data_IF_031596897842
#
_entry.id   IF_031596897842
#
_cell.length_a   1.000
_cell.length_b   1.000
_cell.length_c   1.000
_cell.angle_alpha   90.00
_cell.angle_beta   90.00
_cell.angle_gamma   90.00
#
_symmetry.space_group_name_H-M   'P 1'
#
loop_
_entity.id
_entity.type
_entity.pdbx_description
1 polymer ?
#
# COMPACT_ATOMS: atom_id res chain seq x y z
N UNK A 1 -19.16 14.25 27.42
CA UNK A 1 -17.89 15.37 27.86
C UNK A 1 -16.55 14.60 27.71
N UNK A 2 -16.35 14.93 26.37
CA UNK A 2 -15.68 14.25 25.30
C UNK A 2 -14.12 14.49 25.75
N UNK A 3 -13.54 13.44 26.31
CA UNK A 3 -11.57 13.59 26.66
C UNK A 3 -11.22 13.32 24.95
N UNK A 4 -11.24 14.11 24.62
CA UNK A 4 -10.16 14.25 23.44
C UNK A 4 -9.12 14.94 23.87
N UNK A 5 -8.43 13.81 23.71
CA UNK A 5 -6.83 13.94 24.31
C UNK A 5 -6.12 14.95 23.85
N UNK A 6 -6.35 16.15 23.60
CA UNK A 6 -5.51 16.87 22.51
C UNK A 6 -3.71 17.08 22.70
N UNK A 7 -3.00 16.74 21.46
CA UNK A 7 -1.59 16.34 21.45
C UNK A 7 -1.09 17.86 22.23
N UNK A 8 -0.24 17.61 22.85
CA UNK A 8 0.47 18.95 23.46
C UNK A 8 1.02 20.03 22.13
N UNK A 9 0.84 21.59 22.07
CA UNK A 9 1.44 22.06 21.17
C UNK A 9 2.69 21.86 20.53
N UNK A 10 2.62 21.75 19.16
CA UNK A 10 3.80 21.30 18.64
C UNK A 10 3.92 21.66 17.48
N UNK A 11 4.75 22.66 17.09
CA UNK A 11 5.15 23.76 15.83
C UNK A 11 6.50 23.53 15.38
N UNK A 12 6.72 23.45 14.66
CA UNK A 12 8.45 23.88 13.95
C UNK A 12 8.67 24.47 12.87
N UNK A 13 9.93 24.96 12.74
CA UNK A 13 10.08 25.94 11.55
C UNK A 13 10.10 25.64 10.09
N UNK A 14 9.94 25.83 9.52
CA UNK A 14 10.29 25.85 7.82
C UNK A 14 10.93 26.12 7.09
N UNK A 15 11.22 27.76 7.22
CA UNK A 15 11.32 28.58 6.24
C UNK A 15 11.64 29.79 6.79
N UNK A 16 13.05 30.24 6.71
CA UNK A 16 13.45 31.85 6.65
C UNK A 16 13.14 32.14 8.50
N UNK A 17 12.82 31.60 8.71
CA UNK A 17 12.30 32.28 10.44
C UNK A 17 11.25 32.73 10.38
N UNK A 18 10.25 32.82 9.19
CA UNK A 18 8.75 33.31 9.21
C UNK A 18 8.06 32.22 8.92
N UNK A 19 8.32 31.40 8.22
CA UNK A 19 6.69 30.65 7.77
C UNK A 19 7.07 28.97 8.74
N UNK A 20 6.38 28.51 9.68
CA UNK A 20 6.21 27.43 10.32
C UNK A 20 4.77 26.68 10.28
N UNK A 21 4.93 25.33 10.66
CA UNK A 21 3.84 24.39 10.41
C UNK A 21 3.87 23.69 11.72
N UNK A 22 2.22 23.62 12.54
CA UNK A 22 2.06 23.32 13.38
C UNK A 22 0.71 22.49 13.23
N UNK A 23 0.14 22.43 14.76
CA UNK A 23 -0.84 21.14 15.43
C UNK A 23 -1.57 22.31 15.83
N UNK A 24 -3.56 22.01 15.81
CA UNK A 24 -4.63 22.47 16.39
C UNK A 24 -4.30 23.49 18.18
N UNK A 25 -3.19 22.80 18.88
CA UNK A 25 -2.99 22.93 19.84
C UNK A 25 -1.64 24.17 20.22
N UNK A 26 -1.21 24.01 18.85
CA UNK A 26 0.29 25.39 18.84
C UNK A 26 -0.74 26.62 18.68
N UNK A 27 -2.16 26.51 17.26
CA UNK A 27 -2.38 27.45 17.16
C UNK A 27 -3.53 27.49 18.06
N UNK A 28 -3.59 27.29 19.12
CA UNK A 28 -4.80 27.67 20.49
C UNK A 28 -3.79 28.31 21.56
N UNK A 29 -2.31 28.20 21.63
CA UNK A 29 -1.68 28.36 22.54
C UNK A 29 -0.82 30.39 22.07
N UNK A 30 -1.99 31.17 22.67
CA UNK A 30 -1.20 32.73 22.21
C UNK A 30 0.42 32.79 22.81
N UNK A 31 0.34 32.33 24.00
CA UNK A 31 2.08 32.98 25.08
C UNK A 31 2.92 31.77 23.30
N UNK A 32 2.89 31.05 22.39
CA UNK A 32 3.15 30.73 21.77
C UNK A 32 3.84 31.41 20.62
N UNK A 33 2.27 31.82 20.31
CA UNK A 33 2.44 32.58 19.17
C UNK A 33 3.51 34.36 19.53
N UNK A 34 3.00 34.45 20.53
CA UNK A 34 3.43 35.79 20.99
C UNK A 34 5.16 35.62 21.07
N UNK A 35 5.70 34.08 22.10
CA UNK A 35 6.95 34.12 21.86
C UNK A 35 7.42 34.00 20.40
N UNK A 36 7.08 33.28 19.56
CA UNK A 36 7.72 32.95 18.42
C UNK A 36 7.04 34.50 16.76
N UNK A 37 6.22 35.64 17.30
CA UNK A 37 6.06 36.39 16.82
C UNK A 37 5.08 35.81 15.73
N UNK A 38 3.93 35.61 16.18
CA UNK A 38 3.09 34.70 14.70
C UNK A 38 2.33 36.27 14.54
N UNK A 39 2.22 36.28 12.91
CA UNK A 39 1.84 38.14 13.08
C UNK A 39 0.35 37.28 12.35
N UNK A 40 0.47 35.90 10.93
CA UNK A 40 -0.82 35.24 10.46
C UNK A 40 -1.10 34.12 10.55
N UNK A 41 -2.17 33.59 10.36
CA UNK A 41 -2.79 32.13 10.61
C UNK A 41 -3.01 31.50 9.18
N UNK A 42 -2.74 30.41 9.08
CA UNK A 42 -3.82 29.61 8.32
C UNK A 42 -4.26 28.42 9.07
N UNK A 43 -5.79 27.92 9.23
CA UNK A 43 -5.86 27.43 9.50
C UNK A 43 -6.68 25.98 8.10
N UNK A 44 -5.85 25.15 8.73
CA UNK A 44 -6.70 24.31 7.68
C UNK A 44 -7.29 22.99 7.94
N UNK A 45 -8.64 23.24 8.38
CA UNK A 45 -9.39 22.10 9.51
C UNK A 45 -11.22 22.34 9.06
N UNK A 46 -11.75 21.45 9.54
CA UNK A 46 -13.14 21.16 8.98
C UNK A 46 -13.66 22.32 9.99
N UNK A 47 -14.77 23.23 9.66
CA UNK A 47 -14.95 23.67 10.42
C UNK A 47 -13.91 25.13 11.14
N UNK A 48 -13.60 25.48 10.22
CA UNK A 48 -12.59 26.77 10.64
C UNK A 48 -13.25 27.57 10.54
N UNK A 49 -13.42 28.75 10.74
CA UNK A 49 -13.43 30.15 10.74
C UNK A 49 -12.42 31.06 10.36
N UNK A 50 -12.29 31.87 9.83
CA UNK A 50 -11.52 33.20 9.83
C UNK A 50 -11.85 33.96 11.38
N UNK A 51 -10.84 34.94 12.43
CA UNK A 51 -11.51 35.15 13.32
C UNK A 51 -10.53 37.06 12.72
N UNK A 52 -10.47 37.16 11.43
CA UNK A 52 -10.13 38.30 11.33
C UNK A 52 -8.87 38.65 9.82
N UNK A 53 -8.51 39.33 9.60
CA UNK A 53 -7.53 40.28 8.51
C UNK A 53 -6.64 39.04 8.34
N UNK A 54 -5.96 38.64 9.46
CA UNK A 54 -5.00 38.20 9.44
C UNK A 54 -4.87 36.67 9.94
N UNK A 55 -6.24 36.27 9.60
CA UNK A 55 -6.74 34.62 9.86
C UNK A 55 -7.11 33.94 8.18
N UNK A 56 -6.16 33.12 7.97
CA UNK A 56 -7.11 32.55 6.72
C UNK A 56 -7.69 31.18 7.08
N UNK A 57 -9.24 30.87 6.96
CA UNK A 57 -9.34 29.54 7.55
C UNK A 57 -9.66 28.74 6.10
N UNK A 58 -9.94 27.80 5.89
CA UNK A 58 -9.52 26.71 4.56
C UNK A 58 -10.51 25.38 5.70
N UNK A 59 -11.63 25.53 5.31
CA UNK A 59 -12.68 24.00 5.73
C UNK A 59 -12.70 23.29 5.07
N UNK A 60 -11.83 22.09 5.15
CA UNK A 60 -11.43 20.55 4.26
C UNK A 60 -11.47 19.96 5.19
N UNK A 61 -11.85 18.91 4.60
CA UNK A 61 -11.40 17.17 5.53
C UNK A 61 -9.96 16.98 5.58
N UNK A 62 -9.53 15.69 6.45
CA UNK A 62 -8.01 14.70 6.29
C UNK A 62 -8.91 13.70 5.41
N UNK A 63 -9.19 13.94 4.22
CA UNK A 63 -9.70 12.47 3.54
C UNK A 63 -9.01 12.34 1.96
N UNK A 64 -8.77 11.69 1.37
CA UNK A 64 -8.09 11.37 0.10
C UNK A 64 -9.16 12.13 -0.90
N UNK A 65 -10.52 11.95 -0.55
CA UNK A 65 -11.78 12.77 -1.79
C UNK A 65 -11.53 14.09 -1.75
N UNK A 66 -11.15 14.44 -0.55
CA UNK A 66 -11.23 15.88 -0.32
C UNK A 66 -10.62 17.13 -1.48
N UNK A 67 -11.38 18.26 -1.57
CA UNK A 67 -10.75 19.04 -2.83
C UNK A 67 -9.92 20.18 -2.06
N UNK A 68 -8.70 20.49 -1.66
CA UNK A 68 -7.67 21.23 -1.02
C UNK A 68 -7.06 22.12 -2.15
N UNK A 69 -7.39 21.03 -3.44
CA UNK A 69 -6.49 21.82 -4.67
C UNK A 69 -7.32 23.21 -5.00
N UNK A 70 -9.00 23.49 -4.90
CA UNK A 70 -8.98 24.39 -5.44
C UNK A 70 -8.84 25.88 -4.43
N UNK A 71 -8.14 25.09 -2.79
CA UNK A 71 -8.23 26.63 -2.02
C UNK A 71 -6.46 26.88 -2.42
N UNK A 72 -5.51 26.04 -2.98
CA UNK A 72 -4.40 26.51 -2.72
C UNK A 72 -3.97 27.69 -3.38
N UNK A 73 -4.50 28.15 -4.39
CA UNK A 73 -4.03 29.46 -5.03
C UNK A 73 -4.05 30.73 -3.73
N UNK A 74 -4.98 30.43 -3.49
CA UNK A 74 -5.75 31.43 -2.40
C UNK A 74 -4.86 31.54 -1.08
N UNK A 75 -4.40 30.04 -0.48
CA UNK A 75 -3.53 29.79 1.15
C UNK A 75 -2.06 30.19 0.39
N UNK A 76 -1.59 30.33 -0.62
CA UNK A 76 -0.11 30.71 -1.49
C UNK A 76 -0.04 31.94 -1.36
N UNK A 77 -0.91 32.71 -1.96
CA UNK A 77 -1.48 34.05 -2.30
C UNK A 77 -1.42 34.61 -0.24
N UNK A 78 -2.43 34.12 0.29
CA UNK A 78 -2.14 35.03 1.66
C UNK A 78 -0.68 34.39 2.71
N UNK A 79 0.03 33.52 2.43
CA UNK A 79 1.10 33.35 2.75
C UNK A 79 2.32 34.51 2.45
N UNK A 80 2.24 34.36 1.25
CA UNK A 80 3.18 35.05 0.17
C UNK A 80 3.08 36.42 0.60
N UNK A 81 1.99 37.20 0.40
CA UNK A 81 1.88 39.00 1.19
C UNK A 81 1.77 39.06 2.68
N UNK A 82 1.88 38.02 3.58
CA UNK A 82 2.38 38.19 4.48
C UNK A 82 3.87 38.03 5.12
N UNK A 83 4.14 37.26 4.02
CA UNK A 83 5.88 37.16 4.16
C UNK A 83 6.69 38.35 3.66
N UNK A 84 5.90 38.98 2.46
CA UNK A 84 6.70 40.30 2.12
C UNK A 84 6.27 41.28 3.44
N UNK A 85 4.90 41.58 3.98
CA UNK A 85 4.80 41.99 4.70
C UNK A 85 5.69 42.13 5.62
N UNK A 86 6.92 41.76 5.63
CA UNK A 86 8.05 40.65 6.93
C UNK A 86 7.13 40.37 8.38
N UNK A 87 6.10 39.90 7.98
CA UNK A 87 5.18 38.70 8.72
C UNK A 87 5.84 37.20 9.42
N UNK A 88 5.34 36.78 10.54
CA UNK A 88 5.48 35.55 10.27
C UNK A 88 4.20 34.78 10.17
N UNK A 89 3.98 33.37 9.38
CA UNK A 89 2.90 32.71 9.25
C UNK A 89 3.22 31.44 10.09
N UNK A 90 1.94 31.07 10.56
CA UNK A 90 1.86 29.42 11.19
C UNK A 90 0.55 29.09 9.90
N UNK A 91 1.14 27.59 9.94
CA UNK A 91 0.07 27.37 8.69
C UNK A 91 -0.17 25.71 9.76
N UNK A 92 -1.55 25.44 10.09
CA UNK A 92 -1.63 24.53 10.61
C UNK A 92 -3.14 23.80 10.56
N UNK A 93 -2.93 21.94 10.57
CA UNK A 93 -4.20 21.44 10.77
C UNK A 93 -4.65 20.65 11.71
N UNK A 94 -5.32 19.48 12.33
CA UNK A 94 -5.67 19.05 13.41
C UNK A 94 -4.29 18.72 13.77
N UNK A 95 -3.34 17.93 13.74
CA UNK A 95 -1.96 17.01 13.70
C UNK A 95 -1.18 17.83 13.49
N UNK A 96 -0.99 18.52 12.13
CA UNK A 96 0.37 19.16 11.58
C UNK A 96 1.09 18.03 10.87
N UNK A 97 0.10 17.05 9.85
CA UNK A 97 0.93 15.83 9.47
C UNK A 97 0.42 16.22 8.02
N UNK A 98 -0.87 16.33 7.65
CA UNK A 98 -1.35 15.95 5.99
C UNK A 98 -1.80 17.62 5.74
N UNK A 99 -2.79 18.05 5.81
CA UNK A 99 -3.47 18.79 5.52
C UNK A 99 -2.54 20.68 5.23
N UNK A 100 -2.20 20.93 6.20
CA UNK A 100 -1.48 21.50 6.40
C UNK A 100 0.04 21.44 5.75
N UNK A 101 1.12 20.54 5.62
CA UNK A 101 1.50 20.18 5.05
C UNK A 101 1.87 20.32 3.15
N UNK A 102 0.21 20.37 3.24
CA UNK A 102 0.03 20.50 1.34
C UNK A 102 0.19 21.23 1.05
N UNK A 103 -0.53 22.42 1.70
CA UNK A 103 -0.37 23.61 1.71
C UNK A 103 0.60 24.49 1.74
N UNK A 104 1.47 23.90 2.24
CA UNK A 104 2.76 24.18 2.74
C UNK A 104 3.82 23.68 1.89
N UNK A 105 3.61 22.52 1.08
CA UNK A 105 4.16 22.27 -0.12
C UNK A 105 3.71 22.68 -1.11
N UNK A 106 2.69 23.52 -1.26
CA UNK A 106 1.88 24.19 -2.58
C UNK A 106 2.83 25.34 -2.83
N UNK A 107 2.86 26.15 -1.20
CA UNK A 107 3.17 27.49 -1.74
C UNK A 107 5.08 27.60 -1.98
N UNK A 108 5.99 25.91 -1.07
CA UNK A 108 6.82 26.14 -1.76
C UNK A 108 7.09 26.02 -3.20
N UNK A 109 6.49 24.70 -3.65
CA UNK A 109 6.33 24.53 -5.65
C UNK A 109 5.88 25.99 -6.23
N UNK A 110 4.82 27.07 -5.77
CA UNK A 110 4.52 28.26 -6.53
C UNK A 110 5.62 29.74 -6.26
N UNK A 111 6.32 29.45 -5.11
CA UNK A 111 6.92 30.57 -4.62
C UNK A 111 8.89 29.96 -5.09
N UNK A 112 8.76 28.44 -4.97
CA UNK A 112 10.49 28.53 -5.26
C UNK A 112 10.48 27.42 -6.50
N UNK A 113 9.63 27.47 -7.15
CA UNK A 113 9.66 26.34 -8.24
C UNK A 113 10.18 24.81 -7.89
N UNK A 114 9.99 24.78 -6.76
CA UNK A 114 9.67 23.26 -6.50
C UNK A 114 8.73 22.02 -6.78
N UNK A 115 9.88 20.82 -7.04
CA UNK A 115 8.68 19.48 -7.28
C UNK A 115 8.06 19.39 -6.17
N UNK A 116 6.65 18.94 -6.32
CA UNK A 116 6.29 18.21 -4.72
C UNK A 116 7.01 17.37 -3.80
N UNK A 117 7.90 16.53 -4.38
CA UNK A 117 8.62 15.58 -3.72
C UNK A 117 9.98 16.63 -2.91
N UNK A 118 10.50 17.37 -3.75
CA UNK A 118 11.08 18.00 -3.38
C UNK A 118 11.04 19.10 -2.15
N UNK A 119 9.89 19.64 -2.19
CA UNK A 119 8.96 20.58 -0.87
C UNK A 119 8.82 19.65 0.20
N UNK A 120 8.24 18.82 -0.01
CA UNK A 120 7.39 17.70 0.84
C UNK A 120 9.04 17.21 1.59
N UNK A 121 9.86 17.03 1.35
CA UNK A 121 11.40 16.58 2.13
C UNK A 121 12.20 17.72 2.20
N UNK A 122 11.60 18.83 2.38
CA UNK A 122 12.31 20.34 2.88
C UNK A 122 11.83 20.04 4.17
N UNK A 123 10.49 20.34 4.09
CA UNK A 123 9.43 20.21 5.00
C UNK A 123 9.83 19.01 6.04
N UNK A 124 10.33 17.96 5.86
CA UNK A 124 10.24 16.78 6.44
C UNK A 124 12.04 16.92 7.31
N UNK A 125 12.81 17.87 6.69
CA UNK A 125 13.83 17.89 7.37
C UNK A 125 13.55 18.87 9.01
N UNK A 126 12.24 19.52 8.74
CA UNK A 126 11.99 20.13 10.13
C UNK A 126 11.23 18.92 11.16
N UNK A 127 10.14 18.75 9.87
CA UNK A 127 9.40 17.98 10.94
C UNK A 127 8.85 16.87 10.29
N UNK A 128 9.76 15.93 10.67
CA UNK A 128 10.09 14.29 10.14
C UNK A 128 8.87 13.61 9.75
N UNK A 129 8.07 13.72 10.38
CA UNK A 129 6.46 13.44 11.01
C UNK A 129 5.01 14.05 10.28
N UNK A 130 5.85 14.78 8.98
CA UNK A 130 5.12 15.49 7.87
C UNK A 130 4.53 14.06 6.63
N UNK A 131 3.33 13.86 6.16
CA UNK A 131 2.50 12.40 5.56
C UNK A 131 1.18 13.63 5.13
N UNK A 132 0.81 14.30 3.93
CA UNK A 132 0.37 14.66 3.23
C UNK A 132 -0.34 12.62 3.22
N UNK A 133 -1.88 12.91 2.78
CA UNK A 133 -2.76 11.81 2.75
C UNK A 133 -2.50 12.06 0.85
N UNK A 134 -2.55 10.35 -0.11
CA UNK A 134 -2.28 9.98 -1.22
C UNK A 134 -3.53 10.77 -2.31
N UNK A 135 -4.46 11.06 -1.65
CA UNK A 135 -5.35 11.94 -2.83
C UNK A 135 -5.05 13.65 -3.05
N UNK A 136 -4.54 14.22 -1.16
CA UNK A 136 -3.66 15.35 -1.71
C UNK A 136 -2.24 15.68 -2.15
N UNK A 137 -1.42 14.18 -1.59
CA UNK A 137 -0.11 14.14 -2.81
C UNK A 137 -0.58 14.12 -4.65
N UNK A 138 -1.19 13.49 -5.12
CA UNK A 138 -1.86 13.51 -6.33
C UNK A 138 -2.20 15.41 -6.65
N UNK A 139 -3.36 15.81 -6.31
CA UNK A 139 -3.45 16.70 -5.91
C UNK A 139 -2.60 18.42 -6.22
N UNK A 140 -1.41 17.76 -5.36
CA UNK A 140 0.03 18.87 -5.99
C UNK A 140 0.68 18.67 -7.11
N UNK A 141 0.33 17.35 -7.61
CA UNK A 141 0.95 17.12 -9.53
C UNK A 141 -0.14 18.17 -9.99
N UNK A 142 -1.58 18.15 -10.01
CA UNK A 142 -2.33 18.38 -10.72
C UNK A 142 -1.94 20.10 -10.51
N UNK A 143 -2.21 20.37 -9.01
CA UNK A 143 -1.65 22.21 -9.07
C UNK A 143 -0.73 22.79 -9.58
N UNK A 144 0.46 22.03 -10.06
CA UNK A 144 1.57 22.22 -11.13
C UNK A 144 1.13 22.26 -12.66
N UNK A 145 0.26 21.05 -12.96
CA UNK A 145 -0.33 20.85 -14.33
C UNK A 145 -1.31 21.96 -14.20
N UNK A 146 -1.58 22.60 -13.54
CA UNK A 146 -2.62 23.84 -14.12
C UNK A 146 -1.73 25.41 -13.64
N UNK A 147 -0.78 25.14 -13.90
CA UNK A 147 -0.11 26.27 -13.62
C UNK A 147 -0.08 27.15 -12.25
N UNK A 148 -0.24 26.42 -11.58
CA UNK A 148 -0.77 27.09 -10.01
C UNK A 148 -2.38 27.55 -9.84
N UNK A 149 -2.80 27.70 -10.81
CA UNK A 149 -4.14 28.21 -10.85
C UNK A 149 -5.10 27.44 -11.43
N UNK A 150 -5.71 26.17 -10.65
CA UNK A 150 -6.98 25.24 -11.20
C UNK A 150 -8.11 26.14 -10.71
N UNK A 151 -9.24 25.83 -12.12
CA UNK A 151 -10.24 26.38 -12.15
C UNK A 151 -11.40 25.17 -12.58
N UNK A 152 -12.79 25.42 -12.87
CA UNK A 152 -13.64 25.03 -13.25
C UNK A 152 -13.40 24.61 -15.03
N UNK A 153 -12.45 25.43 -15.17
CA UNK A 153 -12.28 25.60 -16.81
C UNK A 153 -11.31 25.23 -17.23
N UNK A 154 -9.75 24.76 -16.07
CA UNK A 154 -8.74 24.77 -16.59
C UNK A 154 -8.84 22.67 -16.61
N UNK A 155 -8.03 22.35 -18.24
CA UNK A 155 -8.24 20.88 -18.24
C UNK A 155 -7.70 20.08 -17.12
N UNK A 156 -6.84 20.31 -16.50
CA UNK A 156 -6.09 19.57 -16.19
C UNK A 156 -7.04 19.07 -14.83
N UNK A 157 -7.38 20.30 -13.87
CA UNK A 157 -8.18 20.12 -12.91
C UNK A 157 -9.32 19.48 -12.71
N UNK A 158 -9.98 19.93 -14.66
CA UNK A 158 -11.28 19.18 -14.99
C UNK A 158 -11.55 17.53 -15.01
N UNK A 159 -9.90 17.17 -15.48
CA UNK A 159 -9.68 15.97 -15.67
C UNK A 159 -9.65 14.92 -14.21
N UNK A 160 -8.76 15.43 -13.39
CA UNK A 160 -8.55 15.04 -12.17
C UNK A 160 -9.52 15.11 -11.55
N UNK A 161 -10.82 15.81 -11.55
CA UNK A 161 -11.69 15.79 -10.64
C UNK A 161 -13.20 15.04 -11.27
N UNK A 162 -12.56 14.34 -12.33
CA UNK A 162 -13.48 13.29 -12.53
C UNK A 162 -12.97 11.95 -12.58
N UNK A 163 -11.61 11.83 -12.35
CA UNK A 163 -10.82 10.44 -12.24
C UNK A 163 -10.40 10.35 -10.35
N UNK A 164 -10.59 11.32 -9.73
CA UNK A 164 -10.22 11.34 -8.74
C UNK A 164 -10.78 10.29 -7.46
N UNK A 165 -11.65 9.88 -7.35
CA UNK A 165 -12.68 9.00 -6.75
C UNK A 165 -12.45 7.38 -7.07
N UNK A 166 -12.07 6.80 -7.90
CA UNK A 166 -11.85 5.93 -9.20
C UNK A 166 -10.21 5.81 -8.53
N UNK A 167 -9.49 6.84 -8.52
CA UNK A 167 -7.87 6.78 -8.28
C UNK A 167 -7.89 6.06 -6.84
N UNK A 168 -8.54 7.19 -5.99
CA UNK A 168 -8.77 6.97 -4.73
C UNK A 168 -9.37 5.97 -4.09
N UNK A 169 -10.45 5.45 -4.46
CA UNK A 169 -10.78 3.60 -4.38
C UNK A 169 -10.17 2.38 -4.60
N UNK A 170 -9.11 3.21 -5.66
CA UNK A 170 -8.26 1.66 -6.00
C UNK A 170 -7.21 1.67 -5.07
N UNK A 171 -6.51 2.89 -4.57
CA UNK A 171 -5.38 2.85 -3.48
C UNK A 171 -6.12 2.43 -2.00
N UNK A 172 -7.32 2.80 -1.35
CA UNK A 172 -7.76 2.33 -0.49
C UNK A 172 -8.21 1.19 -0.48
N UNK A 173 -8.52 0.40 -1.53
CA UNK A 173 -8.90 -1.01 -1.61
C UNK A 173 -7.52 -1.74 -1.35
N UNK A 174 -5.92 -1.45 -2.23
CA UNK A 174 -4.86 -1.85 -1.91
C UNK A 174 -4.69 -2.09 -0.69
N UNK A 175 -5.06 -1.01 0.12
CA UNK A 175 -4.54 -0.81 1.48
C UNK A 175 -5.69 -1.82 2.61
N UNK A 176 -6.51 -2.37 2.29
CA UNK A 176 -7.38 -2.83 2.55
C UNK A 176 -7.33 -4.69 2.18
N UNK A 177 -7.08 -4.79 0.97
CA UNK A 177 -6.57 -6.24 0.62
C UNK A 177 -5.09 -6.75 0.57
N UNK A 178 -4.39 -5.79 1.68
CA UNK A 178 -2.99 -6.24 2.32
C UNK A 178 -3.35 -6.49 3.74
N UNK A 179 -3.03 -7.83 3.88
CA UNK A 179 -3.85 -8.98 4.58
C UNK A 179 -2.75 -9.10 5.73
N UNK A 180 -2.63 -8.76 6.82
CA UNK A 180 -1.73 -8.99 8.26
C UNK A 180 -1.49 -10.13 8.40
N UNK A 181 -0.76 -10.96 7.99
CA UNK A 181 0.11 -13.01 8.55
C UNK A 181 0.43 -13.07 10.15
N UNK A 182 0.96 -12.08 10.16
CA UNK A 182 1.81 -11.54 11.70
C UNK A 182 1.38 -9.95 11.55
N UNK A 183 0.89 -9.62 12.72
CA UNK A 183 0.50 -8.42 13.28
C UNK A 183 1.34 -7.82 13.31
N UNK A 184 1.93 -6.39 12.97
CA UNK A 184 3.00 -5.56 13.15
C UNK A 184 4.29 -5.95 12.67
N UNK A 185 4.47 -7.23 11.89
CA UNK A 185 5.50 -7.57 11.10
C UNK A 185 5.69 -8.40 9.62
N UNK A 186 4.56 -9.19 9.24
CA UNK A 186 4.33 -9.57 8.22
C UNK A 186 3.17 -9.42 7.71
N UNK A 187 2.83 -8.69 6.29
CA UNK A 187 1.34 -8.72 5.51
C UNK A 187 1.87 -9.06 4.13
N UNK A 188 0.75 -9.25 3.60
CA UNK A 188 1.15 -10.59 2.55
C UNK A 188 -0.22 -9.62 1.73
N UNK A 189 -0.05 -9.33 0.07
CA UNK A 189 -0.86 -8.39 -0.65
C UNK A 189 -0.72 -9.24 -1.96
N UNK A 190 -1.76 -9.65 -2.96
CA UNK A 190 -1.69 -9.81 -4.59
C UNK A 190 -1.54 -8.75 -4.95
N UNK A 191 -2.20 -7.73 -4.68
CA UNK A 191 -2.04 -6.35 -5.28
C UNK A 191 -0.66 -5.32 -5.07
N UNK A 192 -0.12 -4.52 -5.77
CA UNK A 192 0.66 -3.45 -5.45
C UNK A 192 0.74 -2.32 -6.88
N UNK A 193 0.78 -1.22 -6.13
CA UNK A 193 0.56 0.15 -7.13
C UNK A 193 1.67 0.45 -8.14
N UNK A 194 1.29 0.37 -9.14
CA UNK A 194 1.94 0.70 -10.44
C UNK A 194 2.55 2.31 -10.79
N UNK A 195 2.00 2.72 -10.07
CA UNK A 195 2.19 4.27 -9.85
C UNK A 195 3.04 4.54 -8.66
N UNK A 196 4.40 5.51 -8.38
CA UNK A 196 5.66 5.22 -7.55
C UNK A 196 5.07 6.28 -6.79
N UNK A 197 3.81 6.91 -6.41
CA UNK A 197 3.16 7.89 -5.77
C UNK A 197 2.03 6.81 -4.55
N UNK A 198 1.39 6.39 -5.36
CA UNK A 198 0.63 5.30 -4.51
C UNK A 198 1.38 4.22 -3.61
N UNK A 199 2.52 3.56 -4.66
CA UNK A 199 3.71 3.08 -4.02
C UNK A 199 3.99 3.30 -2.45
N UNK A 200 4.58 4.67 -2.86
CA UNK A 200 4.98 5.34 -1.50
C UNK A 200 4.04 5.65 -0.11
N UNK A 201 2.96 6.40 -0.60
CA UNK A 201 1.94 6.27 0.11
C UNK A 201 1.33 4.81 0.84
N UNK A 202 1.37 3.84 0.07
CA UNK A 202 1.00 2.16 0.89
C UNK A 202 2.41 1.99 1.68
N UNK A 203 3.46 2.46 1.33
CA UNK A 203 4.07 1.63 2.13
C UNK A 203 5.15 2.99 3.60
N UNK A 204 4.50 3.99 3.53
CA UNK A 204 4.49 4.57 4.75
C UNK A 204 3.36 4.86 5.52
N UNK A 205 1.60 4.81 4.90
CA UNK A 205 0.86 4.61 5.71
C UNK A 205 0.73 3.43 6.45
N UNK A 206 1.30 2.06 5.89
CA UNK A 206 1.54 0.70 6.35
C UNK A 206 2.52 0.42 7.31
N UNK A 207 3.25 1.83 7.14
CA UNK A 207 4.51 1.48 7.52
C UNK A 207 5.81 0.47 7.71
N UNK A 208 5.45 0.07 5.77
CA UNK A 208 6.21 -1.20 5.48
C UNK A 208 8.19 -0.52 5.38
N UNK A 209 8.76 -1.24 5.93
CA UNK A 209 9.97 -1.42 5.93
C UNK A 209 11.03 -2.22 4.72
N UNK A 210 10.46 -3.01 4.59
CA UNK A 210 11.29 -4.50 3.58
C UNK A 210 10.33 -5.33 2.65
N UNK A 211 10.23 -5.22 1.30
CA UNK A 211 9.45 -5.92 0.29
C UNK A 211 10.11 -7.22 0.13
N UNK A 212 9.41 -8.56 -0.44
CA UNK A 212 9.34 -9.63 -0.87
C UNK A 212 8.75 -9.74 -2.03
N UNK A 213 9.44 -9.56 -3.42
CA UNK A 213 8.48 -9.41 -4.48
C UNK A 213 8.76 -10.59 -5.32
N UNK A 214 7.67 -11.09 -5.99
CA UNK A 214 7.58 -12.66 -6.75
C UNK A 214 6.78 -12.45 -8.15
N UNK A 215 6.12 -11.66 -8.67
CA UNK A 215 5.55 -11.50 -9.37
C UNK A 215 4.70 -9.96 -9.69
N UNK A 216 5.17 -9.14 -10.30
CA UNK A 216 6.25 -9.01 -10.47
C UNK A 216 7.57 -9.07 -9.89
N UNK A 217 8.62 -9.50 -10.16
CA UNK A 217 10.07 -8.86 -9.24
C UNK A 217 10.42 -7.42 -9.48
N UNK A 218 10.05 -6.06 -10.14
CA UNK A 218 10.67 -4.85 -10.48
C UNK A 218 9.71 -3.88 -10.24
N UNK A 219 9.04 -4.13 -9.02
CA UNK A 219 8.25 -3.06 -8.05
C UNK A 219 9.08 -1.56 -8.01
N UNK A 220 8.49 -0.47 -7.98
CA UNK A 220 8.69 0.51 -8.37
C UNK A 220 8.75 1.29 -6.68
N UNK A 221 9.73 0.70 -5.86
CA UNK A 221 9.68 0.59 -4.41
C UNK A 221 10.91 2.28 -4.53
N UNK A 222 10.14 2.99 -3.26
CA UNK A 222 10.87 3.95 -2.56
C UNK A 222 12.94 3.69 -2.06
N UNK A 223 13.53 4.34 -2.34
CA UNK A 223 15.04 3.79 -2.37
C UNK A 223 15.72 3.37 -0.95
N UNK A 224 14.59 3.82 0.20
CA UNK A 224 15.14 3.57 1.29
C UNK A 224 14.70 2.10 2.11
N UNK A 225 14.01 1.61 1.06
CA UNK A 225 13.08 0.29 1.44
C UNK A 225 14.01 -0.89 0.67
N UNK A 226 13.98 -1.79 1.78
CA UNK A 226 15.03 -3.22 1.64
C UNK A 226 14.21 -4.49 0.80
N UNK A 227 15.14 -4.94 -0.03
CA UNK A 227 13.91 -5.43 -1.10
C UNK A 227 14.89 -7.17 -1.58
N UNK A 228 13.68 -8.11 -1.83
CA UNK A 228 14.31 -9.14 -2.14
C UNK A 228 13.19 -9.61 -3.22
N UNK A 229 14.09 -9.81 -4.44
CA UNK A 229 13.54 -10.46 -5.70
C UNK A 229 13.44 -11.84 -5.68
N UNK A 230 12.02 -12.46 -5.77
CA UNK A 230 12.25 -14.12 -6.05
C UNK A 230 11.87 -14.08 -7.73
N UNK A 231 13.09 -14.20 -8.40
CA UNK A 231 13.08 -14.21 -9.72
C UNK A 231 12.72 -15.34 -10.18
N UNK A 232 11.60 -15.73 -10.90
CA UNK A 232 11.11 -16.87 -11.35
C UNK A 232 11.48 -17.19 -12.80
N UNK A 233 12.74 -17.70 -13.12
CA UNK A 233 12.91 -17.85 -14.44
C UNK A 233 12.08 -18.81 -15.38
N UNK A 234 11.81 -18.12 -16.19
CA UNK A 234 11.07 -19.81 -17.48
C UNK A 234 12.22 -20.84 -17.57
N UNK A 235 13.01 -20.90 -16.90
CA UNK A 235 14.03 -22.32 -17.12
C UNK A 235 13.90 -23.10 -16.36
N UNK A 236 12.87 -23.64 -15.17
CA UNK A 236 12.78 -24.84 -14.80
C UNK A 236 13.29 -24.71 -13.24
N UNK A 237 13.26 -23.30 -12.59
CA UNK A 237 13.55 -23.21 -11.20
C UNK A 237 12.14 -23.03 -10.53
N UNK A 238 12.08 -24.02 -9.41
CA UNK A 238 11.12 -23.58 -8.71
C UNK A 238 11.22 -22.95 -7.51
N UNK A 239 9.72 -22.50 -7.12
CA UNK A 239 9.67 -21.07 -6.10
C UNK A 239 9.83 -21.95 -5.04
N UNK A 240 9.92 -22.99 -4.83
CA UNK A 240 10.65 -24.06 -3.22
C UNK A 240 11.98 -24.13 -3.77
N UNK A 241 13.52 -23.88 -4.90
CA UNK A 241 14.38 -23.82 -4.74
C UNK A 241 15.09 -21.96 -4.10
N UNK A 242 14.16 -21.06 -4.38
CA UNK A 242 14.63 -19.73 -4.34
C UNK A 242 13.55 -19.20 -2.70
N UNK A 243 12.93 -19.94 -2.48
CA UNK A 243 12.34 -19.55 -1.04
C UNK A 243 12.78 -19.72 0.03
N UNK A 244 13.83 -20.80 0.54
CA UNK A 244 14.76 -20.39 1.75
C UNK A 244 15.67 -18.96 1.42
N UNK A 245 15.97 -18.83 0.81
CA UNK A 245 17.01 -16.99 0.79
C UNK A 245 15.02 -16.09 1.24
N UNK A 246 13.87 -15.88 0.37
CA UNK A 246 13.44 -15.48 1.03
C UNK A 246 12.80 -14.89 2.46
N UNK A 247 12.89 -16.87 2.77
CA UNK A 247 12.29 -16.87 4.65
C UNK A 247 13.33 -16.64 5.42
N UNK A 248 14.60 -16.56 4.80
CA UNK A 248 15.86 -15.55 5.65
C UNK A 248 15.68 -14.35 5.42
N UNK A 249 15.55 -13.97 4.39
CA UNK A 249 15.33 -12.17 4.45
C UNK A 249 14.26 -11.93 5.48
N UNK A 250 13.00 -12.18 5.19
CA UNK A 250 11.63 -12.48 6.37
C UNK A 250 11.96 -12.06 7.60
N UNK A 251 13.04 -13.57 8.14
CA UNK A 251 13.12 -13.48 9.41
C UNK A 251 14.46 -12.65 9.85
N UNK A 252 15.27 -12.47 8.76
CA UNK A 252 16.41 -11.05 9.23
C UNK A 252 15.56 -9.58 9.39
N UNK A 253 14.70 -9.31 8.51
CA UNK A 253 14.02 -8.30 8.86
C UNK A 253 12.87 -7.73 9.98
N UNK A 254 12.25 -9.28 10.54
CA UNK A 254 11.53 -8.94 11.54
C UNK A 254 12.02 -9.04 12.46
N UNK A 255 13.60 -9.98 12.82
CA UNK A 255 14.45 -9.46 13.86
C UNK A 255 15.27 -8.17 13.83
N UNK A 256 15.25 -7.48 12.94
CA UNK A 256 15.62 -6.12 13.16
C UNK A 256 14.26 -4.98 13.00
N UNK A 257 13.21 -5.64 13.73
CA UNK A 257 12.19 -4.88 13.63
C UNK A 257 11.16 -4.61 12.67
N UNK A 258 11.87 -4.54 11.16
CA UNK A 258 10.91 -4.10 9.87
C UNK A 258 9.89 -4.51 10.11
N UNK A 259 8.94 -4.26 9.43
CA UNK A 259 7.88 -5.32 8.68
C UNK A 259 8.01 -5.11 7.81
N UNK A 260 7.76 -6.42 7.10
CA UNK A 260 7.72 -7.08 6.02
C UNK A 260 6.80 -7.01 5.15
N UNK A 261 6.55 -6.57 3.79
CA UNK A 261 5.56 -6.77 2.62
C UNK A 261 6.07 -8.09 2.10
N UNK A 262 4.78 -9.17 1.71
CA UNK A 262 4.99 -10.30 0.80
C UNK A 262 4.09 -9.87 -0.53
N UNK A 263 5.02 -9.56 -1.72
CA UNK A 263 3.69 -9.28 -2.90
C UNK A 263 3.75 -10.36 -3.48
N UNK A 264 2.78 -10.79 -4.63
CA UNK A 264 2.53 -11.63 -6.03
C UNK A 264 1.40 -11.44 -6.30
N UNK A 265 1.28 -11.17 -7.46
CA UNK A 265 0.72 -11.04 -8.56
C UNK A 265 -0.89 -12.42 -8.62
N UNK A 266 0.60 -13.19 -8.80
CA UNK A 266 0.14 -14.95 -8.62
C UNK A 266 0.13 -15.09 -6.96
N UNK A 267 -1.14 -14.72 -6.52
CA UNK A 267 -1.29 -15.35 -5.26
C UNK A 267 -0.87 -16.25 -4.41
N UNK A 268 -1.00 -17.42 -5.23
CA UNK A 268 -0.21 -18.69 -4.51
C UNK A 268 1.50 -18.39 -4.26
N UNK A 269 1.89 -17.97 -5.03
CA UNK A 269 3.21 -18.15 -5.03
C UNK A 269 3.45 -17.06 -3.58
N UNK A 270 3.00 -15.87 -3.33
CA UNK A 270 3.06 -15.30 -2.23
C UNK A 270 2.74 -16.21 -0.67
N UNK A 271 1.54 -17.03 -0.78
CA UNK A 271 1.33 -17.87 0.20
C UNK A 271 2.06 -19.23 0.67
N UNK A 272 2.99 -19.73 -0.65
CA UNK A 272 3.98 -20.60 -0.53
C UNK A 272 5.25 -20.14 0.31
N UNK A 273 5.68 -19.22 -0.07
CA UNK A 273 6.30 -17.90 0.54
C UNK A 273 5.75 -17.85 2.41
N UNK A 274 5.37 -17.48 2.31
CA UNK A 274 4.57 -16.98 3.81
C UNK A 274 4.65 -18.60 4.59
N UNK A 275 3.80 -19.66 3.81
CA UNK A 275 3.82 -20.83 4.72
C UNK A 275 4.91 -21.19 5.12
N UNK A 276 5.98 -21.56 3.89
CA UNK A 276 7.09 -22.00 4.07
C UNK A 276 8.00 -21.19 5.56
N UNK A 277 7.89 -19.62 5.71
CA UNK A 277 8.51 -18.91 6.58
C UNK A 277 7.70 -19.32 7.79
N UNK A 278 6.53 -19.76 7.99
CA UNK A 278 5.40 -20.25 8.63
C UNK A 278 6.47 -21.44 9.39
N UNK A 279 6.36 -22.44 8.80
CA UNK A 279 6.73 -24.12 8.82
C UNK A 279 7.96 -23.63 9.30
N UNK A 280 9.18 -22.64 8.86
CA UNK A 280 10.84 -22.68 9.16
C UNK A 280 11.03 -22.14 10.47
N UNK A 281 10.25 -21.15 10.96
CA UNK A 281 10.51 -20.13 12.07
C UNK A 281 9.17 -20.46 13.62
N UNK A 282 8.30 -20.57 12.97
CA UNK A 282 7.10 -20.86 14.37
C UNK A 282 6.91 -22.02 14.16
N UNK A 283 7.46 -23.21 13.22
CA UNK A 283 7.35 -24.39 13.37
C UNK A 283 5.81 -25.56 13.44
N UNK A 284 5.25 -24.50 12.71
CA UNK A 284 3.96 -25.09 12.03
C UNK A 284 3.98 -25.65 11.12
N UNK A 285 2.17 -26.77 11.16
CA UNK A 285 2.68 -27.15 10.06
C UNK A 285 2.08 -26.94 8.63
N UNK A 286 1.88 -28.15 7.93
CA UNK A 286 1.50 -27.22 6.37
C UNK A 286 -0.06 -26.89 6.79
N UNK A 287 -0.83 -27.73 7.27
CA UNK A 287 -2.09 -27.09 7.48
C UNK A 287 -2.50 -25.83 8.66
N UNK A 288 -1.58 -25.59 9.61
CA UNK A 288 -1.70 -24.84 10.47
C UNK A 288 -1.37 -23.61 9.63
N UNK A 289 0.10 -23.65 8.87
CA UNK A 289 0.45 -22.38 7.84
C UNK A 289 -0.85 -22.25 7.00
N UNK A 290 -1.54 -22.84 5.94
CA UNK A 290 -2.76 -22.72 5.60
C UNK A 290 -3.90 -21.90 6.33
N UNK A 291 -4.28 -22.58 7.59
CA UNK A 291 -4.88 -21.84 8.13
C UNK A 291 -4.94 -20.22 8.42
N UNK A 292 -3.62 -19.61 8.99
CA UNK A 292 -3.24 -18.77 9.13
C UNK A 292 -4.06 -17.84 7.86
N UNK A 293 -3.30 -18.24 6.50
CA UNK A 293 -4.20 -17.64 5.17
C UNK A 293 -5.58 -17.20 5.07
N UNK A 294 -6.53 -18.26 5.73
CA UNK A 294 -7.86 -18.13 5.83
C UNK A 294 -8.48 -17.53 6.39
N UNK A 295 -7.88 -17.49 8.12
CA UNK A 295 -8.49 -17.19 8.72
C UNK A 295 -8.23 -15.58 8.91
N UNK A 296 -6.99 -15.29 7.86
CA UNK A 296 -6.86 -13.80 7.08
C UNK A 296 -7.77 -13.73 5.89
N UNK A 297 -8.67 -14.34 5.68
CA UNK A 297 -9.32 -14.39 4.15
C UNK A 297 -8.12 -13.75 2.93
N UNK A 298 -7.35 -14.45 2.78
CA UNK A 298 -6.41 -13.88 1.61
C UNK A 298 -6.78 -15.26 0.47
N UNK A 299 -6.58 -16.45 0.83
CA UNK A 299 -7.19 -17.24 0.20
C UNK A 299 -8.09 -18.59 0.84
N UNK A 300 -9.31 -17.95 0.21
CA UNK A 300 -10.55 -18.80 1.45
C UNK A 300 -10.79 -20.37 0.87
N UNK A 301 -9.64 -21.04 0.12
CA UNK A 301 -10.05 -22.49 -0.26
C UNK A 301 -8.88 -23.04 -0.62
N UNK A 302 -7.51 -22.61 0.41
CA UNK A 302 -6.05 -23.45 0.21
C UNK A 302 -5.97 -24.48 0.80
N UNK A 303 -6.55 -24.47 1.92
CA UNK A 303 -6.84 -26.35 2.37
C UNK A 303 -7.90 -26.52 1.62
N UNK A 304 -9.06 -26.46 0.78
CA UNK A 304 -9.78 -27.04 -0.26
C UNK A 304 -8.90 -27.74 -1.53
N UNK A 305 -8.15 -26.98 -1.74
CA UNK A 305 -6.95 -27.70 -2.61
C UNK A 305 -6.43 -28.52 -2.59
N UNK A 306 -5.51 -28.32 -1.25
CA UNK A 306 -4.89 -29.15 -0.79
C UNK A 306 -5.15 -30.31 -0.19
N UNK A 307 -6.69 -30.78 0.48
CA UNK A 307 -7.44 -31.72 0.79
C UNK A 307 -8.01 -32.33 -0.25
N UNK A 308 -8.43 -31.75 -1.46
CA UNK A 308 -8.62 -32.59 -2.83
C UNK A 308 -6.87 -33.12 -3.15
N UNK A 309 -5.79 -32.58 -2.95
CA UNK A 309 -5.33 -33.31 -3.62
C UNK A 309 -4.55 -34.52 -2.85
N UNK A 310 -4.68 -34.69 -1.47
CA UNK A 310 -4.96 -35.47 -0.46
C UNK A 310 -5.75 -36.52 -0.90
N UNK A 311 -7.19 -36.42 -0.78
CA UNK A 311 -7.77 -37.36 -0.62
C UNK A 311 -8.39 -38.04 -2.20
N UNK A 312 -7.90 -37.30 -3.09
CA UNK A 312 -7.48 -37.43 -4.90
C UNK A 312 -7.27 -39.21 -4.62
N UNK A 313 -7.09 -39.98 -3.72
CA UNK A 313 -6.81 -41.48 -3.87
C UNK A 313 -8.43 -42.06 -3.53
N UNK A 314 -9.36 -41.69 -2.93
CA UNK A 314 -10.57 -42.50 -2.50
C UNK A 314 -11.75 -41.08 -3.18
N UNK A 315 -12.79 -41.78 -3.53
CA UNK A 315 -14.19 -41.53 -4.18
C UNK A 315 -15.05 -41.38 -3.11
N UNK A 316 -16.03 -40.18 -3.10
CA UNK A 316 -17.37 -39.78 -2.63
C UNK A 316 -18.38 -38.51 -3.37
N UNK A 317 -19.62 -38.61 -3.45
CA UNK A 317 -20.33 -37.62 -3.74
C UNK A 317 -21.04 -36.91 -3.16
N UNK A 318 -21.41 -35.68 -3.12
CA UNK A 318 -22.70 -34.49 -3.50
C UNK A 318 -22.59 -33.22 -3.29
N UNK A 319 -23.63 -32.94 -4.06
CA UNK A 319 -24.06 -31.82 -3.79
C UNK A 319 -24.62 -30.32 -3.15
N UNK A 320 -24.11 -29.33 -2.42
CA UNK A 320 -24.73 -28.04 -3.24
C UNK A 320 -23.84 -26.82 -3.41
N UNK A 321 -23.83 -25.55 -3.82
CA UNK A 321 -25.03 -24.40 -4.02
C UNK A 321 -24.15 -23.60 -5.15
N UNK A 322 -25.69 -22.51 -5.43
CA UNK A 322 -25.05 -21.49 -7.12
C UNK A 322 -24.45 -20.12 -5.98
N UNK A 323 -24.32 -19.17 -7.24
CA UNK A 323 -24.85 -19.28 -8.52
C UNK A 323 -23.39 -19.11 -9.25
N UNK A 324 -23.37 -19.67 -10.72
CA UNK A 324 -22.59 -19.46 -12.02
C UNK A 324 -21.37 -17.84 -11.72
N UNK A 325 -20.30 -19.62 -12.05
CA UNK A 325 -19.05 -19.04 -13.15
C UNK A 325 -18.53 -20.04 -14.02
N UNK A 326 -17.63 -19.48 -14.72
CA UNK A 326 -17.72 -20.21 -16.40
C UNK A 326 -15.90 -20.82 -16.23
N UNK A 327 -16.40 -21.97 -15.98
CA UNK A 327 -14.76 -22.74 -15.91
C UNK A 327 -14.43 -23.77 -16.47
N UNK A 328 -13.24 -23.86 -16.87
CA UNK A 328 -12.61 -24.31 -17.88
C UNK A 328 -11.24 -25.10 -17.66
N UNK A 329 -10.75 -26.32 -17.33
CA UNK A 329 -9.79 -27.31 -16.85
C UNK A 329 -9.38 -27.60 -17.94
N UNK A 330 -7.86 -28.34 -17.54
CA UNK A 330 -6.92 -28.89 -18.28
C UNK A 330 -6.34 -29.75 -17.85
N UNK A 331 -6.16 -31.22 -18.03
CA UNK A 331 -5.31 -32.29 -17.69
C UNK A 331 -4.24 -33.36 -18.09
N UNK A 332 -3.22 -34.10 -17.68
CA UNK A 332 -2.92 -35.54 -18.29
C UNK A 332 -2.36 -36.12 -17.24
N UNK A 333 -2.48 -37.55 -17.05
CA UNK A 333 -1.71 -38.85 -16.64
C UNK A 333 -1.08 -39.24 -17.31
N UNK A 334 0.23 -39.48 -16.48
CA UNK A 334 1.57 -39.92 -17.30
C UNK A 334 1.54 -41.05 -18.47
N UNK A 335 1.59 -40.61 -19.59
CA UNK A 335 2.04 -42.00 -20.89
C UNK A 335 2.03 -41.32 -22.04
N UNK A 336 2.54 -39.88 -21.94
CA UNK A 336 3.33 -39.21 -23.43
C UNK A 336 1.84 -39.65 -24.47
N UNK A 337 1.46 -38.24 -24.38
CA UNK A 337 0.83 -37.57 -25.85
C UNK A 337 -0.53 -38.40 -25.57
N UNK A 338 -1.94 -37.89 -25.81
CA UNK A 338 -2.39 -36.51 -26.01
C UNK A 338 -3.25 -36.50 -24.94
N UNK A 339 -3.83 -35.22 -24.19
CA UNK A 339 -4.53 -34.71 -23.93
C UNK A 339 -4.83 -33.82 -22.89
N UNK A 340 -6.10 -33.34 -22.13
CA UNK A 340 -7.53 -33.45 -22.16
C UNK A 340 -7.86 -31.79 -21.74
N UNK A 341 -8.79 -31.98 -23.09
CA UNK A 341 -10.28 -30.59 -22.71
C UNK A 341 -11.01 -30.84 -22.58
N UNK A 342 -12.18 -29.89 -22.22
CA UNK A 342 -13.72 -30.17 -22.27
C UNK A 342 -14.69 -29.16 -22.27
N UNK A 343 -15.70 -29.39 -23.13
CA UNK A 343 -16.79 -27.95 -23.55
C UNK A 343 -17.70 -28.21 -23.35
N UNK A 344 -18.24 -27.03 -22.59
CA UNK A 344 -19.93 -26.70 -22.60
C UNK A 344 -20.22 -26.44 -23.28
N UNK A 345 -21.32 -26.47 -24.39
CA UNK A 345 -21.99 -25.14 -24.88
C UNK A 345 -23.44 -25.68 -24.49
N UNK A 346 -24.05 -24.12 -24.63
CA UNK A 346 -25.83 -24.41 -24.50
C UNK A 346 -26.38 -23.72 -25.70
N UNK A 347 -27.35 -24.36 -26.95
CA UNK A 347 -27.83 -24.17 -27.64
C UNK A 347 -29.39 -24.06 -27.40
N UNK A 348 -30.18 -23.21 -27.77
CA UNK A 348 -31.80 -23.79 -27.37
C UNK A 348 -32.37 -24.53 -26.54
N UNK A 349 -31.41 -24.22 -25.26
CA UNK A 349 -32.47 -24.66 -23.75
C UNK A 349 -31.66 -26.15 -23.70
N UNK A 350 -30.60 -26.56 -24.31
CA UNK A 350 -30.12 -28.15 -24.27
C UNK A 350 -28.53 -28.07 -23.80
N UNK A 351 -28.25 -28.79 -23.00
CA UNK A 351 -26.95 -28.66 -22.68
C UNK A 351 -26.29 -29.66 -23.29
N UNK A 352 -25.28 -29.63 -24.12
CA UNK A 352 -24.62 -31.05 -24.75
C UNK A 352 -23.24 -30.53 -24.66
N UNK A 353 -22.27 -32.05 -24.01
CA UNK A 353 -21.26 -32.06 -23.51
C UNK A 353 -20.13 -33.27 -24.69
N UNK A 354 -19.08 -32.55 -24.70
CA UNK A 354 -18.50 -32.96 -25.96
C UNK A 354 -16.85 -33.21 -24.95
N UNK A 355 -15.99 -34.65 -24.93
CA UNK A 355 -14.31 -34.17 -24.71
C UNK A 355 -13.62 -34.28 -25.61
N UNK A 356 -12.95 -33.16 -25.98
CA UNK A 356 -11.77 -33.48 -26.82
C UNK A 356 -10.09 -33.34 -26.19
N UNK A 357 -9.19 -33.41 -26.86
CA UNK A 357 -7.58 -33.76 -26.20
C UNK A 357 -6.59 -32.44 -25.88
N UNK A 358 -6.59 -31.64 -24.80
CA UNK A 358 -5.67 -30.58 -25.18
C UNK A 358 -5.11 -30.41 -23.08
N UNK A 359 -3.45 -30.59 -23.14
CA UNK A 359 -2.63 -30.60 -21.88
C UNK A 359 -2.30 -29.00 -21.47
N UNK A 360 -2.26 -28.90 -20.20
CA UNK A 360 -0.78 -28.06 -19.44
C UNK A 360 -0.85 -27.81 -17.80
N UNK A 361 -0.56 -28.37 -16.97
CA UNK A 361 -1.15 -27.59 -15.76
C UNK A 361 1.09 -27.40 -15.28
N UNK A 362 1.60 -26.48 -16.41
CA UNK A 362 3.18 -26.77 -16.38
C UNK A 362 3.43 -25.54 -15.13
N UNK A 363 2.82 -24.59 -15.23
CA UNK A 363 3.10 -23.13 -14.59
C UNK A 363 2.90 -23.52 -13.04
N UNK A 364 2.08 -23.83 -12.29
CA UNK A 364 2.33 -24.01 -10.84
C UNK A 364 2.85 -24.96 -10.11
N UNK A 365 3.39 -26.53 -10.83
CA UNK A 365 4.26 -27.03 -10.42
C UNK A 365 4.16 -27.33 -8.71
N UNK A 366 3.82 -27.65 -7.61
CA UNK A 366 4.26 -27.83 -6.39
C UNK A 366 3.73 -29.06 -5.79
N UNK A 367 4.77 -29.61 -5.59
CA UNK A 367 5.23 -30.67 -4.84
C UNK A 367 5.35 -30.64 -3.86
N UNK A 368 4.14 -31.02 -2.96
CA UNK A 368 3.56 -30.86 -1.82
C UNK A 368 4.77 -31.92 -0.71
N UNK A 369 5.43 -32.86 -0.99
CA UNK A 369 6.10 -33.73 -0.60
C UNK A 369 7.91 -33.41 -0.89
N UNK A 370 8.19 -33.20 -2.12
CA UNK A 370 9.26 -32.17 -2.00
C UNK A 370 9.33 -30.64 -1.53
N UNK A 371 8.75 -30.20 -1.34
CA UNK A 371 7.90 -29.12 -0.37
C UNK A 371 8.83 -29.37 1.21
N UNK A 372 8.02 -30.14 1.64
CA UNK A 372 8.09 -31.23 3.04
C UNK A 372 9.56 -31.15 3.32
N UNK A 373 10.15 -32.18 2.35
CA UNK A 373 11.30 -32.87 2.10
C UNK A 373 12.57 -31.92 2.06
N UNK A 374 12.31 -30.44 1.68
CA UNK A 374 13.27 -29.26 0.98
C UNK A 374 13.54 -28.92 2.00
N UNK A 375 12.47 -28.46 3.27
CA UNK A 375 11.94 -28.07 4.50
C UNK A 375 12.64 -28.84 5.43
N UNK A 376 12.60 -29.61 5.40
CA UNK A 376 13.23 -31.01 6.48
C UNK A 376 14.85 -30.88 6.34
N UNK A 377 15.46 -30.83 5.37
CA UNK A 377 16.68 -30.61 4.83
C UNK A 377 17.55 -29.48 5.22
N UNK A 378 16.40 -28.19 5.13
CA UNK A 378 17.01 -26.86 5.51
C UNK A 378 17.59 -26.50 6.82
N UNK A 379 16.57 -27.40 7.53
CA UNK A 379 16.34 -27.88 9.26
C UNK A 379 17.42 -28.30 9.33
N UNK A 380 18.19 -29.57 8.81
CA UNK A 380 18.87 -30.06 9.25
C UNK A 380 20.19 -29.56 9.23
N UNK A 381 20.38 -28.92 7.91
CA UNK A 381 21.47 -27.78 7.70
C UNK A 381 22.04 -26.94 7.91
N UNK A 382 21.22 -26.57 9.35
CA UNK A 382 21.19 -25.54 10.01
C UNK A 382 22.28 -26.40 11.41
N UNK A 383 22.08 -27.29 11.45
CA UNK A 383 22.99 -28.19 12.53
C UNK A 383 24.85 -28.85 12.92
N UNK A 384 25.21 -27.73 11.37
CA UNK A 384 26.86 -28.37 10.56
C UNK A 384 27.56 -26.84 10.71
N UNK A 385 27.24 -26.18 11.05
CA UNK A 385 27.96 -24.36 10.56
C UNK A 385 28.05 -24.13 12.02
N UNK A 386 27.88 -24.16 13.22
CA UNK A 386 28.55 -23.64 14.38
C UNK A 386 29.53 -25.04 15.00
N UNK A 387 30.63 -24.64 15.50
CA UNK A 387 31.61 -25.65 16.43
C UNK A 387 31.20 -27.12 15.20
#
# INVERSE_FOLDING_TARGET
MDSQSFSPPSIDHVVDNQLYIGNLASAKASELQECLGITHIVSVCQNSHSTGPNHLAISVADSEYEDILIHLPKACKFIQNALDDSGRVLVHCVMGVSRSTTVLVAYLMQSRRMSPNAALRLIQQSRPSVMPNYGFLKQLDVFAECDYYPSSDNPSYVYWKRMQEQHVTRFLNQMIDTTPIIPEQLLLSSEFPDDIKQAYSLIQELGITHVVSISPCELRLPPFIERHDVRLSHQKESLLTLMPAACIFIRDAIAKKGLVLVHSLVECNAAIVVCGYLMQQQKMTITQSCRVLEDGNYLPSLLTIIDLSYQSNQRYLYSTVHPILRVTWSFLIPAGTLLQRTILSFENGRATYRLVFLTELSETKIDIVGFETTLQNISKNRCQTVG
#
